data_IF_413336679094
#
_entry.id   IF_413336679094
#
_cell.length_a   1.000
_cell.length_b   1.000
_cell.length_c   1.000
_cell.angle_alpha   90.00
_cell.angle_beta   90.00
_cell.angle_gamma   90.00
#
_symmetry.space_group_name_H-M   'P 1'
#
loop_
_entity.id
_entity.type
_entity.pdbx_description
1 polymer ?
#
# COMPACT_ATOMS: atom_id res chain seq x y z
N UNK A 1 4.73 4.32 8.24
CA UNK A 1 4.61 3.47 8.88
C UNK A 1 3.66 3.21 10.24
N UNK A 2 2.40 2.71 9.47
CA UNK A 2 1.35 1.89 10.22
C UNK A 2 1.11 0.92 11.61
N UNK A 3 2.47 0.16 11.10
CA UNK A 3 2.64 -1.37 11.43
C UNK A 3 2.73 -1.23 13.10
N UNK A 4 3.38 -0.10 13.59
CA UNK A 4 3.58 0.15 15.44
C UNK A 4 2.49 0.26 15.81
N UNK A 5 1.13 0.48 15.43
CA UNK A 5 0.08 0.47 15.95
C UNK A 5 -0.67 -0.90 16.20
N UNK A 6 -0.34 -1.84 15.61
CA UNK A 6 -0.73 -3.05 15.60
C UNK A 6 -0.19 -4.05 16.79
N UNK A 7 -0.65 -4.20 18.09
CA UNK A 7 -0.27 -5.17 19.18
C UNK A 7 0.08 -6.19 18.77
N UNK A 8 -0.49 -6.96 17.85
CA UNK A 8 0.06 -8.62 17.70
C UNK A 8 1.58 -8.49 17.31
N UNK A 9 2.29 -8.90 17.41
CA UNK A 9 3.58 -8.71 16.79
C UNK A 9 3.50 -9.55 15.58
N UNK A 10 2.51 -10.80 15.14
CA UNK A 10 2.36 -11.68 14.20
C UNK A 10 1.74 -10.73 13.10
N UNK A 11 0.51 -9.85 13.66
CA UNK A 11 0.00 -9.19 12.46
C UNK A 11 0.80 -8.16 11.90
N UNK A 12 2.03 -7.77 12.71
CA UNK A 12 2.74 -6.54 12.43
C UNK A 12 3.82 -7.04 11.69
N UNK A 13 4.32 -8.40 11.45
CA UNK A 13 5.46 -9.17 10.86
C UNK A 13 4.71 -9.15 9.79
N UNK A 14 3.61 -9.68 8.99
CA UNK A 14 2.86 -9.93 7.74
C UNK A 14 2.17 -8.78 7.56
N UNK A 15 2.00 -7.68 8.24
CA UNK A 15 1.70 -6.41 7.46
C UNK A 15 3.37 -5.71 7.27
N UNK A 16 4.54 -6.28 7.91
CA UNK A 16 5.54 -5.41 6.93
C UNK A 16 6.18 -6.07 6.00
N UNK A 17 6.08 -7.57 6.26
CA UNK A 17 6.18 -8.18 5.01
C UNK A 17 5.23 -7.79 3.36
N UNK A 18 4.21 -7.81 3.82
CA UNK A 18 3.41 -7.51 2.70
C UNK A 18 3.31 -5.98 2.18
N UNK A 19 3.86 -5.05 3.44
CA UNK A 19 4.44 -3.67 3.05
C UNK A 19 5.11 -2.82 1.66
N UNK A 20 6.06 -3.87 1.49
CA UNK A 20 6.67 -3.86 -0.08
C UNK A 20 5.77 -4.51 -1.24
N UNK A 21 4.35 -5.12 -0.97
CA UNK A 21 3.83 -5.49 -2.09
C UNK A 21 3.14 -4.65 -2.71
N UNK A 22 2.85 -3.76 -1.83
CA UNK A 22 1.87 -2.66 -2.01
C UNK A 22 2.30 -1.82 -2.95
N UNK A 23 2.05 -1.55 -3.98
CA UNK A 23 2.36 -0.41 -5.05
C UNK A 23 2.21 1.31 -4.58
N UNK A 24 2.93 1.78 -3.87
CA UNK A 24 2.77 2.84 -2.94
C UNK A 24 3.22 3.98 -3.64
N UNK A 25 2.41 4.90 -4.00
CA UNK A 25 2.88 6.13 -4.40
C UNK A 25 4.42 6.58 -4.29
N UNK A 26 5.15 6.21 -3.53
CA UNK A 26 6.40 6.49 -3.29
C UNK A 26 7.12 5.93 -4.28
N UNK A 27 6.88 4.63 -4.91
CA UNK A 27 7.71 4.29 -6.17
C UNK A 27 7.25 3.95 -7.35
N UNK A 28 6.39 4.88 -7.54
CA UNK A 28 5.77 5.70 -8.92
C UNK A 28 6.77 6.00 -9.60
N UNK A 29 8.11 6.90 -8.91
CA UNK A 29 9.15 7.90 -9.80
C UNK A 29 10.32 6.63 -9.98
N UNK A 30 10.42 5.80 -9.17
CA UNK A 30 11.25 4.97 -9.71
C UNK A 30 11.49 3.84 -10.82
N UNK A 31 9.58 3.11 -10.74
CA UNK A 31 9.36 2.60 -11.94
C UNK A 31 9.47 3.29 -13.01
N UNK A 32 9.00 4.91 -13.16
CA UNK A 32 8.98 5.89 -14.17
C UNK A 32 10.51 6.31 -14.68
N UNK A 33 11.17 6.35 -14.12
CA UNK A 33 12.29 6.32 -14.43
C UNK A 33 13.34 5.01 -15.15
N UNK A 34 13.43 3.88 -14.14
CA UNK A 34 13.24 2.41 -15.08
C UNK A 34 12.86 2.65 -16.20
N UNK A 35 11.34 2.73 -16.63
CA UNK A 35 11.06 2.45 -17.40
C UNK A 35 11.60 3.59 -18.79
N UNK A 36 11.65 4.66 -18.13
CA UNK A 36 12.24 5.58 -19.46
C UNK A 36 13.58 5.30 -19.72
N UNK A 37 14.44 5.13 -18.59
CA UNK A 37 15.70 4.54 -19.25
C UNK A 37 15.95 3.32 -20.14
N UNK A 38 15.31 2.00 -19.87
CA UNK A 38 15.07 0.43 -20.78
C UNK A 38 14.00 0.84 -22.05
N UNK A 39 13.37 2.04 -21.99
CA UNK A 39 12.18 1.63 -22.85
C UNK A 39 11.99 2.54 -23.46
N UNK A 40 12.66 3.01 -25.07
CA UNK A 40 12.86 3.85 -25.77
C UNK A 40 11.44 4.36 -25.74
N UNK A 41 10.73 5.46 -26.10
CA UNK A 41 9.02 6.13 -26.66
C UNK A 41 8.45 5.82 -27.61
N UNK A 42 8.07 4.63 -28.09
CA UNK A 42 7.77 4.49 -29.82
C UNK A 42 6.46 4.57 -29.15
N UNK A 43 5.68 5.43 -29.43
CA UNK A 43 3.98 5.52 -29.45
C UNK A 43 3.65 4.54 -30.44
N UNK A 44 2.91 3.37 -29.52
CA UNK A 44 1.99 2.30 -30.10
C UNK A 44 0.49 2.54 -30.68
N UNK A 45 0.25 3.02 -29.52
CA UNK A 45 -1.05 4.15 -30.06
C UNK A 45 -0.60 5.33 -29.73
N UNK A 46 -1.74 5.97 -30.71
CA UNK A 46 -1.48 7.56 -30.82
C UNK A 46 -1.69 8.45 -30.07
N UNK A 47 -2.11 7.75 -28.16
CA UNK A 47 -2.07 8.13 -27.66
C UNK A 47 -1.52 7.62 -26.02
N UNK A 48 -0.69 6.45 -26.25
CA UNK A 48 -0.74 5.20 -25.74
C UNK A 48 0.96 4.86 -25.41
N UNK A 49 1.84 5.41 -24.95
CA UNK A 49 3.24 4.65 -25.34
C UNK A 49 3.78 3.47 -24.85
N UNK A 50 4.45 2.75 -25.60
CA UNK A 50 5.28 1.75 -24.69
C UNK A 50 5.43 1.56 -23.18
N UNK A 51 5.22 2.83 -22.94
CA UNK A 51 6.00 2.96 -20.86
C UNK A 51 4.60 2.95 -20.48
N UNK A 52 3.97 3.68 -20.54
CA UNK A 52 2.17 3.38 -19.88
C UNK A 52 1.41 2.00 -19.79
N UNK A 53 1.85 1.47 -20.53
CA UNK A 53 1.54 0.36 -21.06
C UNK A 53 2.82 -1.07 -20.00
N UNK A 54 3.90 -0.77 -19.77
CA UNK A 54 4.37 -1.60 -19.15
C UNK A 54 3.80 -0.96 -17.59
N UNK A 55 4.10 0.19 -17.33
CA UNK A 55 3.29 0.86 -16.05
C UNK A 55 2.31 0.03 -15.62
N UNK A 56 1.65 0.14 -15.80
CA UNK A 56 -0.22 -0.72 -16.11
C UNK A 56 -0.22 -1.82 -15.84
N UNK A 57 0.92 -3.14 -16.27
CA UNK A 57 1.15 -4.56 -16.21
C UNK A 57 1.84 -4.64 -15.02
N UNK A 58 3.30 -3.67 -14.57
CA UNK A 58 3.56 -3.92 -13.39
C UNK A 58 2.59 -3.82 -11.92
N UNK A 59 1.83 -2.48 -12.08
CA UNK A 59 1.02 -2.37 -11.27
C UNK A 59 0.25 -3.47 -11.07
N UNK A 60 -0.36 -4.20 -11.75
CA UNK A 60 -1.85 -4.68 -12.47
C UNK A 60 -1.01 -6.50 -11.92
N UNK A 61 -0.08 -6.72 -12.32
CA UNK A 61 0.58 -7.70 -11.88
C UNK A 61 1.45 -7.92 -9.99
N UNK A 62 1.63 -6.52 -9.72
CA UNK A 62 1.97 -6.36 -8.07
C UNK A 62 0.97 -6.53 -7.22
N UNK A 63 -0.46 -5.79 -7.37
CA UNK A 63 -1.91 -6.10 -7.00
C UNK A 63 -2.26 -7.70 -6.70
N UNK A 64 -2.09 -8.29 -8.43
CA UNK A 64 -2.75 -9.44 -8.22
C UNK A 64 -1.98 -10.42 -7.44
N UNK A 65 -0.26 -10.12 -7.02
CA UNK A 65 0.42 -11.19 -6.64
C UNK A 65 0.45 -11.12 -5.00
N UNK A 66 -0.10 -9.78 -4.40
CA UNK A 66 -0.08 -8.91 -3.35
C UNK A 66 -0.71 -10.18 -2.61
N UNK A 67 -1.67 -10.44 -2.66
CA UNK A 67 -3.56 -11.13 -2.53
C UNK A 67 -3.02 -12.45 -2.41
N UNK A 68 -2.83 -13.41 -3.16
CA UNK A 68 -2.30 -14.82 -2.63
C UNK A 68 -1.13 -14.97 -1.88
N UNK A 69 0.08 -13.78 -2.12
CA UNK A 69 1.08 -13.74 -1.03
C UNK A 69 0.34 -13.32 0.45
N UNK A 70 -0.18 -12.62 0.69
CA UNK A 70 -0.90 -12.51 1.96
C UNK A 70 -1.46 -13.38 2.12
N UNK A 71 -2.12 -14.18 1.74
CA UNK A 71 -2.68 -15.48 1.89
C UNK A 71 -2.22 -16.61 2.37
N UNK A 72 -0.88 -16.76 1.79
CA UNK A 72 -0.04 -18.09 1.76
C UNK A 72 0.64 -17.05 2.96
N UNK A 73 0.97 -16.32 3.37
CA UNK A 73 1.85 -16.20 4.28
C UNK A 73 0.80 -16.20 6.04
N UNK A 74 -0.70 -15.81 5.85
CA UNK A 74 -1.49 -16.48 6.74
C UNK A 74 -1.71 -17.82 6.68
N UNK A 75 -1.63 -18.47 5.89
CA UNK A 75 -1.71 -19.63 6.07
C UNK A 75 -0.86 -20.53 6.22
N UNK A 76 0.06 -19.91 5.70
CA UNK A 76 1.89 -20.70 6.53
C UNK A 76 2.70 -20.40 7.80
N UNK A 77 2.85 -19.12 7.95
CA UNK A 77 3.79 -18.63 8.79
C UNK A 77 2.63 -18.28 10.28
N UNK A 78 1.52 -17.97 10.08
CA UNK A 78 0.78 -17.07 11.25
C UNK A 78 -0.83 -17.58 11.38
N UNK A 79 -0.42 -19.22 11.66
CA UNK A 79 -1.86 -19.73 12.21
C UNK A 79 -1.89 -18.93 13.43
N UNK A 80 -3.25 -18.29 14.10
CA UNK A 80 -2.99 -17.76 15.32
C UNK A 80 -4.43 -16.76 15.22
N UNK A 81 -5.13 -16.53 16.44
CA UNK A 81 -6.31 -16.00 16.44
C UNK A 81 -6.48 -14.81 16.14
N UNK A 82 -7.45 -14.46 16.10
CA UNK A 82 -8.28 -12.66 15.49
C UNK A 82 -8.15 -12.23 16.91
N UNK A 83 -7.20 -11.53 17.53
CA UNK A 83 -7.78 -10.43 18.47
C UNK A 83 -8.66 -9.67 18.11
N UNK A 84 -9.75 -9.47 19.45
CA UNK A 84 -10.79 -9.20 19.05
C UNK A 84 -10.46 -6.84 19.13
N UNK A 85 -10.21 -6.22 18.19
CA UNK A 85 -9.87 -5.01 18.13
C UNK A 85 -11.11 -4.59 18.69
N UNK A 86 -11.35 -4.08 19.97
CA UNK A 86 -12.01 -3.15 21.34
C UNK A 86 -11.50 -2.39 20.63
N UNK A 87 -11.67 -1.73 19.15
CA UNK A 87 -11.41 0.02 18.77
C UNK A 87 -12.63 0.48 19.66
N UNK A 88 -11.95 0.92 21.34
CA UNK A 88 -12.60 1.87 21.89
C UNK A 88 -12.44 3.27 21.41
N UNK A 89 -13.43 3.70 20.38
CA UNK A 89 -13.52 5.74 19.64
C UNK A 89 -13.59 5.94 20.22
N UNK A 90 -12.44 6.65 20.99
CA UNK A 90 -11.57 7.73 21.72
C UNK A 90 -12.65 8.68 20.82
N UNK A 91 -13.50 9.54 22.21
CA UNK A 91 -14.60 10.51 22.12
C UNK A 91 -14.09 11.62 21.14
N UNK A 92 -14.67 11.80 20.23
CA UNK A 92 -14.41 12.85 19.25
C UNK A 92 -14.95 13.73 19.36
N UNK A 93 -13.25 14.48 20.36
CA UNK A 93 -13.34 16.34 20.39
C UNK A 93 -13.90 17.20 19.49
N UNK A 94 -15.21 17.44 19.74
CA UNK A 94 -15.45 18.55 18.42
C UNK A 94 -14.89 19.87 18.86
N UNK A 95 -14.07 20.58 18.22
CA UNK A 95 -13.45 21.78 17.83
C UNK A 95 -14.40 23.11 18.83
N UNK A 96 -14.08 23.91 19.84
CA UNK A 96 -14.77 24.69 20.68
C UNK A 96 -14.81 25.91 19.39
N UNK A 97 -16.02 26.78 18.56
CA UNK A 97 -15.82 27.37 17.90
C UNK A 97 -15.53 28.90 18.27
N UNK A 98 -15.39 29.22 19.75
CA UNK A 98 -14.51 30.23 20.23
C UNK A 98 -13.19 30.23 20.31
N UNK A 99 -12.45 29.18 20.00
CA UNK A 99 -11.65 29.20 20.16
C UNK A 99 -10.60 28.91 18.90
N UNK A 100 -11.20 28.82 17.60
CA UNK A 100 -10.78 29.18 16.21
C UNK A 100 -10.54 30.67 15.95
N UNK A 101 -12.12 31.33 16.48
CA UNK A 101 -12.45 32.81 16.26
C UNK A 101 -11.48 33.84 17.03
N UNK A 102 -10.97 33.10 17.85
CA UNK A 102 -9.91 34.28 19.13
C UNK A 102 -8.79 34.14 19.16
N UNK A 103 -8.26 33.29 18.77
CA UNK A 103 -6.83 32.90 18.59
C UNK A 103 -6.06 33.13 17.07
#
# INVERSE_FOLDING_TARGET
>A
MATRVIENRRDRFTTILVAPLMSCSARSPVYTIMIAAFIRAKPVLRFFGLQGITLLIIYMVGAVVTVPVAWLLKKTILQGEIPPFVMEMPPYKIADLKTVIFG
#
